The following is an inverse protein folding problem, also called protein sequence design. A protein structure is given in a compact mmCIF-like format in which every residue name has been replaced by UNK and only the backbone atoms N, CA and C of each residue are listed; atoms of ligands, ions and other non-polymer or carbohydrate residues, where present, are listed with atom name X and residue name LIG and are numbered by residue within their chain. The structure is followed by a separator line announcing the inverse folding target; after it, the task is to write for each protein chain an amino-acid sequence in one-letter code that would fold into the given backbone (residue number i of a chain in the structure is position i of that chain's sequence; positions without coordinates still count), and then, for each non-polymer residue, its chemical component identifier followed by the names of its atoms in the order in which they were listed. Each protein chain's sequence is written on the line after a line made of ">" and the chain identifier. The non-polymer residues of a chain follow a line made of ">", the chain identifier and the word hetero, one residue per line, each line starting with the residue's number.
data_IF_340275058744
#
_entry.id   IF_340275058744
#
_cell.length_a   1.000
_cell.length_b   1.000
_cell.length_c   1.000
_cell.angle_alpha   90.00
_cell.angle_beta   90.00
_cell.angle_gamma   90.00
#
_symmetry.space_group_name_H-M   'P 1'
#
loop_
_entity.id
_entity.type
_entity.pdbx_description
1 polymer ?
#
# COMPACT_ATOMS: atom_id res chain seq x y z
N UNK A 1 26.25 -2.39 -11.43
CA UNK A 1 25.04 -3.38 -10.87
C UNK A 1 24.35 -4.08 -11.44
N UNK A 2 24.07 -4.32 -12.60
CA UNK A 2 23.15 -5.47 -14.03
C UNK A 2 23.52 -6.43 -13.89
N UNK A 3 24.95 -7.06 -13.45
CA UNK A 3 25.15 -8.37 -13.45
C UNK A 3 24.74 -9.11 -12.66
N UNK A 4 24.43 -8.54 -11.40
CA UNK A 4 24.22 -8.97 -9.99
C UNK A 4 22.64 -9.35 -10.34
N UNK A 5 22.15 -8.40 -10.66
CA UNK A 5 20.34 -8.64 -10.86
C UNK A 5 20.20 -9.87 -12.00
N UNK A 6 20.76 -9.73 -13.24
CA UNK A 6 20.62 -10.81 -14.11
C UNK A 6 20.95 -12.50 -13.26
N UNK A 7 22.05 -12.17 -12.50
CA UNK A 7 22.36 -13.38 -11.55
C UNK A 7 21.10 -14.23 -10.81
N UNK A 8 21.04 -12.83 -9.82
CA UNK A 8 19.68 -13.23 -9.05
C UNK A 8 18.28 -14.14 -9.34
N UNK A 9 18.12 -13.23 -10.62
CA UNK A 9 16.86 -13.73 -11.65
C UNK A 9 17.12 -15.48 -12.17
N UNK A 10 18.05 -15.58 -13.03
CA UNK A 10 18.87 -16.88 -13.29
C UNK A 10 18.73 -17.84 -12.87
N UNK A 11 19.01 -17.63 -11.06
CA UNK A 11 19.15 -18.18 -9.45
C UNK A 11 17.68 -19.00 -9.09
N UNK A 12 16.51 -17.92 -9.77
CA UNK A 12 15.47 -17.89 -8.98
C UNK A 12 14.71 -18.89 -10.40
N UNK A 13 14.70 -18.01 -11.97
CA UNK A 13 14.27 -19.10 -12.98
C UNK A 13 14.74 -20.63 -12.78
N UNK A 14 15.86 -20.94 -12.70
CA UNK A 14 16.67 -22.59 -12.37
C UNK A 14 15.69 -22.81 -10.99
N UNK A 15 15.27 -22.01 -10.19
CA UNK A 15 14.51 -23.00 -9.06
C UNK A 15 13.21 -23.26 -9.03
N UNK A 16 12.31 -22.30 -9.84
CA UNK A 16 10.94 -22.21 -10.28
C UNK A 16 10.64 -23.11 -11.41
N UNK A 17 11.57 -23.46 -12.25
CA UNK A 17 12.16 -23.97 -13.77
C UNK A 17 11.12 -23.27 -15.01
N UNK A 18 10.89 -22.10 -14.83
CA UNK A 18 10.21 -21.15 -15.58
C UNK A 18 10.88 -19.75 -15.51
N UNK A 19 10.88 -19.05 -17.23
CA UNK A 19 12.00 -18.39 -16.85
C UNK A 19 10.49 -16.87 -16.51
N UNK A 20 10.81 -15.94 -15.97
CA UNK A 20 10.18 -14.97 -15.49
C UNK A 20 10.59 -13.37 -16.00
N UNK A 21 11.63 -13.47 -16.87
CA UNK A 21 11.66 -12.33 -17.91
C UNK A 21 11.60 -12.44 -19.42
N UNK A 22 11.83 -12.21 -20.34
CA UNK A 22 11.61 -12.13 -21.59
C UNK A 22 12.24 -11.29 -22.23
N UNK A 23 13.29 -11.28 -23.40
CA UNK A 23 13.93 -9.78 -24.29
C UNK A 23 12.87 -9.18 -24.76
N UNK A 24 13.08 -8.23 -24.72
CA UNK A 24 11.93 -7.22 -25.96
C UNK A 24 13.21 -6.02 -26.31
N UNK A 25 13.33 -6.22 -27.72
CA UNK A 25 14.40 -5.60 -28.52
C UNK A 25 15.77 -4.75 -27.49
N UNK A 26 15.74 -3.54 -26.90
CA UNK A 26 17.36 -3.22 -25.77
C UNK A 26 16.59 -3.59 -24.33
N UNK A 27 15.28 -3.84 -24.51
CA UNK A 27 14.64 -4.07 -23.10
C UNK A 27 14.43 -5.79 -22.56
N UNK A 28 13.80 -5.47 -21.27
CA UNK A 28 13.51 -6.56 -20.96
C UNK A 28 11.99 -6.88 -20.29
N UNK A 29 11.34 -7.15 -20.53
CA UNK A 29 9.71 -7.65 -20.13
C UNK A 29 9.28 -8.79 -19.18
N UNK A 30 8.14 -8.41 -18.19
CA UNK A 30 7.59 -9.82 -17.80
C UNK A 30 7.03 -10.93 -18.58
N UNK A 31 7.33 -11.90 -18.39
CA UNK A 31 6.75 -13.05 -19.33
C UNK A 31 5.55 -13.46 -18.06
N UNK A 32 4.41 -14.17 -18.70
CA UNK A 32 3.39 -14.32 -17.61
C UNK A 32 4.06 -14.79 -16.25
N UNK A 33 4.59 -16.04 -16.02
CA UNK A 33 5.12 -16.16 -15.13
C UNK A 33 5.75 -15.54 -14.35
N UNK A 34 6.19 -14.28 -14.84
CA UNK A 34 7.23 -13.13 -13.84
C UNK A 34 5.90 -12.14 -12.98
N UNK A 35 4.84 -12.18 -14.23
CA UNK A 35 3.86 -11.34 -13.80
C UNK A 35 3.01 -12.32 -12.48
N UNK A 36 2.74 -13.45 -12.56
CA UNK A 36 2.33 -14.05 -11.54
C UNK A 36 2.69 -13.72 -10.32
N UNK A 37 5.13 -14.46 -10.57
CA UNK A 37 5.56 -14.22 -9.21
C UNK A 37 5.54 -12.36 -8.73
N UNK A 38 5.11 -11.40 -9.41
CA UNK A 38 5.99 -10.33 -9.19
C UNK A 38 3.99 -9.72 -8.50
N UNK A 39 3.23 -10.26 -8.43
CA UNK A 39 1.60 -9.77 -7.64
C UNK A 39 1.99 -10.59 -6.43
N UNK A 40 2.66 -11.85 -6.15
CA UNK A 40 3.25 -12.35 -5.01
C UNK A 40 4.27 -11.85 -4.74
N UNK A 41 5.47 -11.13 -5.20
CA UNK A 41 6.42 -10.81 -4.51
C UNK A 41 6.27 -9.89 -3.21
N UNK A 42 5.33 -8.91 -3.93
CA UNK A 42 5.21 -7.74 -2.61
C UNK A 42 4.81 -8.26 -1.44
N UNK A 43 3.43 -9.26 -1.23
CA UNK A 43 2.92 -10.07 -0.19
C UNK A 43 4.43 -10.76 0.73
N UNK A 44 5.32 -11.62 -0.23
CA UNK A 44 5.95 -12.01 0.75
C UNK A 44 7.22 -10.96 1.46
N UNK A 45 7.78 -10.24 0.61
CA UNK A 45 8.82 -9.17 1.26
C UNK A 45 7.84 -8.31 2.29
N UNK A 46 6.66 -8.21 2.13
CA UNK A 46 5.98 -7.92 3.66
C UNK A 46 5.90 -8.60 4.95
N UNK A 47 6.15 -10.01 4.65
CA UNK A 47 5.12 -11.20 5.29
C UNK A 47 7.03 -10.81 5.51
N UNK A 48 8.13 -10.92 5.34
CA UNK A 48 9.25 -11.23 5.99
C UNK A 48 9.74 -10.02 6.93
N UNK A 49 9.37 -8.73 6.30
CA UNK A 49 9.42 -7.65 6.83
C UNK A 49 8.63 -7.51 8.21
N UNK A 50 7.67 -7.90 8.28
CA UNK A 50 6.63 -8.43 9.71
C UNK A 50 7.34 -9.39 10.27
N UNK A 51 8.31 -10.32 9.72
CA UNK A 51 8.87 -11.39 10.65
C UNK A 51 10.26 -11.04 11.23
N UNK A 52 10.77 -9.57 10.59
CA UNK A 52 12.04 -9.05 11.31
C UNK A 52 11.72 -8.01 12.24
N UNK A 53 10.29 -7.16 11.99
CA UNK A 53 9.67 -6.66 12.95
C UNK A 53 9.63 -7.09 14.19
N UNK A 54 8.83 -8.31 14.24
CA UNK A 54 8.32 -9.16 15.24
C UNK A 54 9.75 -9.74 16.20
N UNK A 55 10.54 -10.30 15.59
CA UNK A 55 12.06 -10.52 16.10
C UNK A 55 12.64 -9.46 16.67
N UNK A 56 12.69 -8.15 16.01
CA UNK A 56 13.18 -7.06 17.01
C UNK A 56 12.11 -6.74 18.07
N UNK A 57 10.88 -6.92 17.72
CA UNK A 57 10.31 -6.68 19.76
C UNK A 57 10.63 -7.85 20.22
N UNK A 58 10.76 -9.16 20.13
CA UNK A 58 11.02 -10.29 21.20
C UNK A 58 12.60 -9.62 21.66
N UNK A 59 13.53 -9.52 20.95
CA UNK A 59 14.86 -8.54 21.35
C UNK A 59 14.67 -7.06 22.45
N UNK A 60 13.38 -6.55 22.16
CA UNK A 60 13.15 -5.33 23.28
C UNK A 60 14.30 -4.30 22.01
N UNK A 61 14.01 -4.55 21.23
CA UNK A 61 14.89 -3.20 19.52
C UNK A 61 14.14 -1.70 19.28
N UNK A 62 13.11 -2.05 19.56
CA UNK A 62 12.63 -1.09 18.44
C UNK A 62 11.36 -0.72 19.74
N UNK A 63 10.89 0.67 19.57
CA UNK A 63 9.64 1.34 19.62
C UNK A 63 8.66 0.95 18.45
N UNK A 64 7.96 0.41 18.37
CA UNK A 64 7.04 0.17 17.51
C UNK A 64 7.26 0.95 16.18
N UNK A 65 6.91 -0.31 14.86
CA UNK A 65 6.75 0.47 13.67
C UNK A 65 5.01 0.54 13.57
N UNK A 66 4.61 1.74 12.76
CA UNK A 66 3.39 1.75 12.27
C UNK A 66 2.99 2.29 10.53
N UNK A 67 2.50 1.26 9.92
CA UNK A 67 2.27 1.40 8.61
C UNK A 67 1.35 2.00 8.37
N UNK A 68 0.93 3.15 7.54
CA UNK A 68 -0.03 3.50 7.20
C UNK A 68 -0.43 3.85 6.06
N UNK A 69 -1.65 3.27 5.20
CA UNK A 69 -2.15 3.47 3.86
C UNK A 69 -2.67 4.66 4.06
N UNK A 70 -2.81 5.57 2.81
CA UNK A 70 -3.60 6.53 2.65
C UNK A 70 -3.87 6.99 0.97
N UNK A 71 -4.88 7.47 0.72
CA UNK A 71 -5.61 7.76 -1.11
C UNK A 71 -4.98 9.32 -1.04
N UNK A 72 -3.75 9.62 -1.88
CA UNK A 72 -3.69 10.75 -2.55
C UNK A 72 -4.09 11.83 -1.76
N UNK A 73 -5.35 12.44 -1.68
CA UNK A 73 -5.86 13.76 -1.60
C UNK A 73 -5.67 13.57 0.17
N UNK A 74 -5.99 12.66 0.88
CA UNK A 74 -5.65 12.60 2.57
C UNK A 74 -4.10 12.69 2.34
N UNK A 75 -3.04 12.06 1.72
CA UNK A 75 -1.48 11.71 1.46
C UNK A 75 -0.58 13.33 1.95
N UNK A 76 -1.38 13.88 0.94
CA UNK A 76 -1.50 15.72 1.12
C UNK A 76 -1.71 16.38 1.94
N UNK A 77 -2.66 15.96 2.59
CA UNK A 77 -3.49 17.11 3.63
C UNK A 77 -3.13 16.56 5.06
N UNK A 78 -4.01 15.78 5.48
CA UNK A 78 -4.49 15.07 6.60
C UNK A 78 -2.90 14.58 7.81
N UNK A 79 -2.70 13.56 6.47
CA UNK A 79 -1.84 12.45 6.78
C UNK A 79 -0.16 13.33 7.44
N UNK A 80 0.50 13.95 6.67
CA UNK A 80 1.46 14.72 7.30
C UNK A 80 1.46 15.01 8.42
N UNK A 81 -0.19 15.63 8.65
CA UNK A 81 -0.03 16.52 10.25
C UNK A 81 -0.43 15.66 11.52
N UNK A 82 -1.48 14.42 10.84
CA UNK A 82 -1.03 13.11 11.94
C UNK A 82 0.00 12.00 12.28
N UNK A 83 0.78 11.96 11.32
CA UNK A 83 2.28 11.61 11.51
C UNK A 83 3.20 12.63 12.21
N UNK A 84 3.00 13.57 11.80
CA UNK A 84 4.08 15.15 12.42
C UNK A 84 3.49 15.11 14.23
N UNK A 85 2.12 14.53 14.41
CA UNK A 85 1.70 14.69 15.49
C UNK A 85 2.23 13.66 16.66
N UNK A 86 2.03 12.07 15.94
CA UNK A 86 2.49 10.81 16.56
C UNK A 86 4.14 10.75 16.63
N UNK A 87 4.47 11.33 15.96
CA UNK A 87 5.86 11.71 15.90
C UNK A 87 6.61 12.01 17.23
N UNK A 88 6.09 13.26 17.91
CA UNK A 88 6.12 14.18 18.82
C UNK A 88 5.60 13.47 20.03
N UNK A 89 4.43 13.02 19.69
CA UNK A 89 3.86 12.08 21.12
C UNK A 89 4.20 10.94 21.47
N UNK A 90 5.07 10.33 20.60
CA UNK A 90 5.34 8.94 20.33
C UNK A 90 6.66 9.16 19.73
N UNK A 91 8.19 9.44 20.51
CA UNK A 91 9.42 9.42 19.60
C UNK A 91 10.32 8.31 19.21
N UNK A 92 9.52 7.05 19.91
CA UNK A 92 10.22 6.00 19.62
C UNK A 92 9.22 5.28 18.27
N UNK A 93 8.21 5.69 18.06
CA UNK A 93 7.40 5.18 16.46
C UNK A 93 8.24 5.21 15.54
N UNK A 94 8.46 4.36 14.37
CA UNK A 94 8.67 4.73 13.23
C UNK A 94 7.57 4.08 12.28
N UNK A 95 7.39 5.22 11.41
CA UNK A 95 6.61 5.03 9.94
C UNK A 95 6.90 4.69 8.65
N UNK A 96 6.10 3.56 8.76
CA UNK A 96 5.83 3.42 7.29
C UNK A 96 4.88 3.77 6.67
N UNK A 97 4.92 4.13 5.08
CA UNK A 97 3.74 4.23 4.47
C UNK A 97 3.79 4.17 2.82
N UNK A 98 2.40 4.36 3.03
CA UNK A 98 1.84 3.90 1.13
C UNK A 98 0.97 4.66 1.43
N UNK A 99 0.62 4.77 -0.31
CA UNK A 99 0.00 6.33 -1.30
C UNK A 99 -0.52 4.91 -2.02
N UNK A 100 -2.36 4.88 -1.85
CA UNK A 100 -2.88 3.70 -2.30
C UNK A 100 -4.55 4.45 -2.40
N UNK A 101 -4.86 3.51 -3.77
CA UNK A 101 -6.50 4.40 -3.61
C UNK A 101 -7.82 3.27 -2.54
N UNK A 102 -8.58 3.57 -2.05
CA UNK A 102 -9.30 2.99 -0.85
C UNK A 102 -9.37 1.35 -1.17
N UNK A 103 -9.56 0.78 -2.63
CA UNK A 103 -9.92 -0.61 -2.73
C UNK A 103 -8.45 -0.88 -2.22
N UNK A 104 -7.21 -0.62 -2.65
CA UNK A 104 -6.08 -1.04 -2.55
C UNK A 104 -5.47 -0.77 -1.15
N UNK A 105 -5.96 0.23 -0.05
CA UNK A 105 -5.49 0.83 0.94
C UNK A 105 -6.50 -0.49 1.96
N UNK A 106 -7.22 -0.65 1.34
CA UNK A 106 -8.39 -1.68 2.41
C UNK A 106 -7.42 -3.27 2.46
N UNK A 107 -7.29 -3.61 0.45
CA UNK A 107 -6.61 -4.93 0.67
C UNK A 107 -4.75 -4.72 1.57
N UNK A 108 -4.63 -3.89 1.19
CA UNK A 108 -3.19 -3.56 2.38
C UNK A 108 -3.38 -3.83 3.72
N UNK A 109 -4.51 -3.95 4.38
CA UNK A 109 -4.85 -3.99 5.69
C UNK A 109 -5.00 -5.23 6.15
N UNK A 110 -5.83 -5.89 4.74
CA UNK A 110 -6.08 -7.36 4.80
C UNK A 110 -4.97 -8.05 4.52
N UNK A 111 -4.39 -7.95 3.51
CA UNK A 111 -2.79 -8.86 3.80
C UNK A 111 -2.27 -8.75 4.68
N UNK A 112 -2.26 -7.41 5.78
CA UNK A 112 -1.45 -6.86 7.00
C UNK A 112 0.24 -6.37 6.25
N UNK A 113 -0.14 -5.52 5.18
CA UNK A 113 1.09 -4.57 4.65
C UNK A 113 0.89 -3.40 5.26
N UNK A 114 -0.11 -3.21 5.28
CA UNK A 114 -0.59 -1.74 6.54
C UNK A 114 -1.56 -2.21 7.81
N UNK A 115 -1.08 -0.99 8.50
CA UNK A 115 -1.66 -1.26 10.16
C UNK A 115 -2.65 -0.44 10.06
N UNK A 116 -2.78 0.90 9.65
CA UNK A 116 -4.02 1.81 9.47
C UNK A 116 -3.97 2.40 7.92
N UNK A 117 -5.40 2.12 7.64
CA UNK A 117 -6.21 2.76 6.53
C UNK A 117 -6.79 3.92 6.82
N UNK A 118 -5.80 4.87 5.95
CA UNK A 118 -7.33 6.23 5.90
C UNK A 118 -7.90 6.48 4.44
N UNK A 119 -9.01 6.04 4.49
CA UNK A 119 -9.70 5.73 3.10
C UNK A 119 -11.40 6.72 3.04
N UNK A 120 -12.12 6.76 2.31
CA UNK A 120 -13.36 7.63 2.41
C UNK A 120 -14.21 6.48 1.84
N UNK A 121 -15.50 6.36 1.97
CA UNK A 121 -16.74 5.77 1.56
C UNK A 121 -18.08 6.53 1.55
N UNK A 122 -18.83 5.83 0.58
CA UNK A 122 -19.86 6.82 0.11
C UNK A 122 -21.01 5.76 0.86
N UNK A 123 -21.41 6.30 2.42
CA UNK A 123 -22.19 5.17 2.51
C UNK A 123 -23.82 5.64 2.88
N UNK A 124 -23.98 6.65 1.51
CA UNK A 124 -25.50 7.27 1.31
C UNK A 124 -25.80 6.53 -0.20
N UNK A 125 -24.65 6.03 -0.62
CA UNK A 125 -25.03 5.56 -1.70
C UNK A 125 -24.91 3.95 -1.97
N UNK A 126 -26.34 3.90 -2.44
CA UNK A 126 -26.46 2.17 -2.88
C UNK A 126 -25.49 1.60 -3.60
N UNK A 127 -25.15 2.29 -4.58
CA UNK A 127 -24.25 1.65 -5.37
C UNK A 127 -22.50 1.83 -5.28
N UNK A 128 -22.01 2.35 -4.07
CA UNK A 128 -20.94 2.48 -3.85
C UNK A 128 -19.77 1.34 -3.72
N UNK A 129 -19.31 1.18 -4.60
CA UNK A 129 -18.14 0.00 -4.96
C UNK A 129 -17.06 -0.86 -4.10
N UNK A 130 -16.91 0.40 -2.75
CA UNK A 130 -16.12 -0.24 -1.74
C UNK A 130 -16.88 -0.37 -0.36
N UNK A 131 -18.15 -0.04 -0.32
CA UNK A 131 -18.72 -0.57 0.40
C UNK A 131 -18.82 -1.85 1.29
N UNK A 132 -18.99 -2.78 0.96
CA UNK A 132 -18.09 -4.29 1.13
C UNK A 132 -17.01 -4.44 1.45
N UNK A 133 -15.95 -4.02 0.89
CA UNK A 133 -14.75 -3.68 1.30
C UNK A 133 -13.95 -3.39 2.80
N UNK A 134 -15.08 -3.34 3.30
CA UNK A 134 -15.07 -2.13 4.64
C UNK A 134 -14.99 -3.92 5.51
N UNK A 135 -15.97 -4.66 5.12
CA UNK A 135 -16.80 -5.48 5.87
C UNK A 135 -16.25 -6.61 7.09
N UNK A 136 -16.00 -6.67 8.21
CA UNK A 136 -15.39 -7.15 9.72
C UNK A 136 -13.82 -6.34 9.63
N UNK A 137 -13.78 -5.00 9.52
CA UNK A 137 -12.91 -4.45 9.43
C UNK A 137 -13.32 -3.23 10.67
N UNK A 138 -12.53 -2.92 11.81
CA UNK A 138 -12.88 -1.76 12.47
C UNK A 138 -12.73 -0.54 11.85
N UNK A 139 -13.84 0.08 11.77
CA UNK A 139 -14.01 1.56 10.82
C UNK A 139 -14.50 2.55 11.74
N UNK A 140 -13.44 3.60 12.12
CA UNK A 140 -13.70 4.72 12.54
C UNK A 140 -13.57 6.05 11.74
N UNK A 141 -15.03 6.74 11.99
CA UNK A 141 -15.27 7.85 10.79
C UNK A 141 -14.16 8.78 11.87
N UNK A 142 -13.35 9.32 10.79
CA UNK A 142 -12.64 10.47 11.13
C UNK A 142 -13.28 11.93 10.83
N UNK A 143 -13.61 12.40 9.55
CA UNK A 143 -14.88 13.29 9.26
C UNK A 143 -15.27 13.07 7.99
N UNK A 144 -16.39 14.09 7.92
CA UNK A 144 -17.16 14.16 6.18
C UNK A 144 -16.69 15.28 5.88
N UNK A 145 -16.26 15.27 4.49
CA UNK A 145 -16.05 15.91 3.33
C UNK A 145 -17.08 16.37 2.36
N UNK A 146 -17.10 17.61 1.83
CA UNK A 146 -18.10 17.88 0.56
C UNK A 146 -17.33 18.08 -0.31
N UNK A 147 -18.21 17.27 -1.03
CA UNK A 147 -18.11 17.26 -2.94
C UNK A 147 -18.39 18.72 -3.70
N UNK A 148 -17.27 19.37 -4.19
CA UNK A 148 -18.13 20.11 -5.04
C UNK A 148 -17.98 19.86 -6.60
N UNK A 149 -19.42 20.05 -7.17
CA UNK A 149 -19.67 19.92 -8.89
C UNK A 149 -18.86 21.50 -9.36
N UNK A 150 -18.32 21.28 -10.51
CA UNK A 150 -18.00 22.57 -10.96
C UNK A 150 -18.11 22.42 -12.54
N UNK A 151 -19.08 23.53 -12.67
CA UNK A 151 -19.14 23.71 -14.27
C UNK A 151 -18.74 24.91 -14.77
N UNK A 152 -18.87 24.97 -16.25
CA UNK A 152 -18.50 26.33 -16.71
C UNK A 152 -19.42 27.36 -16.60
N UNK A 153 -19.43 28.60 -16.33
CA UNK A 153 -20.13 29.44 -16.01
C UNK A 153 -21.43 29.58 -17.48
N UNK A 154 -22.21 28.56 -17.16
CA UNK A 154 -23.19 28.88 -18.29
C UNK A 154 -23.26 30.35 -19.12
N UNK A 155 -22.45 30.42 -20.06
CA UNK A 155 -22.91 31.49 -21.38
C UNK A 155 -24.23 31.98 -21.04
N UNK A 156 -25.04 32.99 -20.39
CA UNK A 156 -25.99 33.56 -20.47
C UNK A 156 -26.85 32.82 -21.87
N UNK A 157 -28.11 32.80 -21.83
CA UNK A 157 -27.58 33.00 -23.49
C UNK A 157 -28.21 34.10 -23.76
#
# INVERSE_FOLDING_TARGET
>A
SQPALSQTLRRLEARIGVPVTARAGRGVVLTEAGRVLARHAETVVHAIDRAADELDDLRGLRAGTVRVAAFPSASSTVVPRLLGGLAQAHPGLRFGYLEAEPPEAVAAIRAREADVAVTFAYPDDPDDPDARALDGLEVRPLWRETLWAVLPEARAL
#
